data_IF_870200222389
#
_entry.id   IF_870200222389
#
_cell.length_a   1.000
_cell.length_b   1.000
_cell.length_c   1.000
_cell.angle_alpha   90.00
_cell.angle_beta   90.00
_cell.angle_gamma   90.00
#
_symmetry.space_group_name_H-M   'P 1'
#
loop_
_entity.id
_entity.type
_entity.pdbx_description
1 polymer ?
#
# COMPACT_ATOMS: atom_id res chain seq x y z
N UNK A 1 0.91 2.29 -27.89
CA UNK A 1 2.05 2.45 -26.92
C UNK A 1 2.04 1.53 -25.93
N UNK A 2 3.49 1.03 -25.44
CA UNK A 2 3.12 -0.09 -24.11
C UNK A 2 2.18 0.88 -22.86
N UNK A 3 1.00 0.36 -22.52
CA UNK A 3 0.48 1.15 -20.93
C UNK A 3 1.02 0.43 -19.65
N UNK A 4 1.33 1.19 -18.57
CA UNK A 4 1.84 0.76 -17.77
C UNK A 4 0.36 -0.10 -17.05
N UNK A 5 0.31 -0.78 -16.42
CA UNK A 5 -0.30 -2.43 -16.29
C UNK A 5 -1.36 -1.35 -15.04
N UNK A 6 -2.70 -2.10 -15.25
CA UNK A 6 -3.43 -1.53 -13.88
C UNK A 6 -2.77 -1.95 -12.97
N UNK A 7 -3.31 -2.24 -11.65
CA UNK A 7 -3.17 -2.48 -10.38
C UNK A 7 -3.60 -4.14 -10.20
N UNK A 8 -4.51 -4.24 -10.49
CA UNK A 8 -5.28 -5.29 -10.90
C UNK A 8 -4.51 -6.80 -11.37
N UNK A 9 -4.08 -5.91 -12.57
CA UNK A 9 -3.03 -6.82 -13.70
C UNK A 9 -2.38 -7.29 -12.72
N UNK A 10 -0.97 -6.21 -12.21
CA UNK A 10 0.11 -6.93 -11.32
C UNK A 10 -0.59 -7.39 -10.27
N UNK A 11 -1.35 -7.62 -9.65
CA UNK A 11 -1.93 -8.13 -8.63
C UNK A 11 -2.45 -9.55 -9.07
N UNK A 12 -2.95 -9.46 -9.99
CA UNK A 12 -3.24 -10.89 -10.41
C UNK A 12 -1.57 -11.79 -10.34
N UNK A 13 -1.03 -10.97 -11.47
CA UNK A 13 0.14 -11.75 -11.76
C UNK A 13 1.16 -12.22 -10.69
N UNK A 14 1.27 -11.44 -9.68
CA UNK A 14 1.65 -11.75 -8.43
C UNK A 14 1.13 -13.16 -7.58
N UNK A 15 -0.56 -13.14 -7.78
CA UNK A 15 -0.75 -14.55 -7.19
C UNK A 15 -0.60 -15.56 -8.37
N UNK A 16 -0.85 -15.21 -10.17
CA UNK A 16 -0.44 -16.31 -10.59
C UNK A 16 1.32 -16.82 -10.14
N UNK A 17 1.97 -16.59 -9.47
CA UNK A 17 3.16 -17.09 -9.01
C UNK A 17 3.04 -17.44 -7.63
N UNK A 18 2.10 -17.45 -6.55
CA UNK A 18 1.98 -17.98 -5.37
C UNK A 18 0.57 -17.58 -5.02
N UNK A 19 -0.25 -18.45 -5.56
CA UNK A 19 -1.90 -17.88 -4.57
C UNK A 19 -1.81 -18.06 -3.12
N UNK A 20 -0.85 -18.72 -2.37
CA UNK A 20 -1.14 -18.48 -1.06
C UNK A 20 -0.18 -17.75 -0.23
N UNK A 21 0.74 -16.50 -0.77
CA UNK A 21 0.85 -15.83 -0.55
C UNK A 21 0.13 -15.06 1.06
N UNK A 22 0.73 -14.61 2.44
CA UNK A 22 0.78 -13.97 3.27
C UNK A 22 0.11 -12.72 2.70
N UNK A 23 -0.47 -11.58 3.15
CA UNK A 23 -0.59 -10.17 2.83
C UNK A 23 0.74 -9.31 2.72
N UNK A 24 1.90 -9.58 3.90
CA UNK A 24 3.11 -8.94 3.62
C UNK A 24 4.00 -9.73 2.66
N UNK A 25 3.98 -10.75 2.12
CA UNK A 25 4.70 -11.17 1.08
C UNK A 25 3.91 -10.98 -0.27
N UNK A 26 3.00 -10.69 -0.36
CA UNK A 26 2.17 -10.52 -1.75
C UNK A 26 2.12 -9.04 -2.27
N UNK A 27 2.15 -8.09 -0.74
CA UNK A 27 2.15 -6.79 -1.00
C UNK A 27 3.74 -6.72 -1.50
N UNK A 28 5.05 -7.42 -0.85
CA UNK A 28 5.92 -7.24 -1.57
C UNK A 28 6.28 -8.13 -3.24
N UNK A 29 5.38 -9.27 -3.40
CA UNK A 29 5.62 -9.74 -4.88
C UNK A 29 5.04 -8.36 -5.62
N UNK A 30 4.09 -7.51 -5.31
CA UNK A 30 3.24 -7.11 -6.24
C UNK A 30 4.41 -5.50 -6.33
N UNK A 31 4.63 -5.33 -5.53
CA UNK A 31 5.95 -4.09 -5.53
C UNK A 31 6.99 -4.63 -6.21
N UNK A 32 7.48 -5.47 -5.97
CA UNK A 32 8.61 -6.42 -7.35
C UNK A 32 8.32 -6.12 -8.62
N UNK A 33 6.56 -6.60 -9.04
CA UNK A 33 6.39 -7.05 -10.11
C UNK A 33 5.93 -5.43 -10.86
N UNK A 34 5.34 -4.70 -10.23
CA UNK A 34 5.62 -3.28 -10.43
C UNK A 34 7.04 -2.65 -10.84
N UNK A 35 8.19 -2.44 -10.07
CA UNK A 35 9.29 -2.13 -10.07
C UNK A 35 10.01 -2.63 -11.76
N UNK A 36 9.37 -3.98 -11.99
CA UNK A 36 9.74 -4.96 -13.00
C UNK A 36 9.30 -3.42 -14.34
N UNK A 37 7.78 -3.71 -14.30
CA UNK A 37 7.25 -3.01 -15.35
C UNK A 37 7.81 -1.28 -15.23
N UNK A 38 7.88 -0.71 -13.96
CA UNK A 38 8.55 0.82 -14.50
C UNK A 38 9.67 0.57 -14.99
N UNK A 39 10.87 -0.17 -14.76
CA UNK A 39 11.43 -0.41 -15.51
C UNK A 39 11.76 -0.55 -17.00
N UNK A 40 11.09 -1.88 -17.20
CA UNK A 40 10.88 -1.62 -18.66
C UNK A 40 9.92 -0.39 -19.36
N UNK A 41 9.08 0.38 -18.60
CA UNK A 41 8.49 1.70 -19.22
C UNK A 41 9.37 2.75 -19.16
N UNK A 42 10.47 2.70 -17.95
CA UNK A 42 11.45 3.84 -18.33
C UNK A 42 12.81 3.73 -19.80
N UNK A 43 13.05 2.16 -19.80
CA UNK A 43 14.27 2.05 -20.67
C UNK A 43 13.25 2.14 -22.29
N UNK A 44 12.30 1.90 -22.14
CA UNK A 44 11.49 2.20 -24.16
C UNK A 44 11.43 3.92 -24.13
N UNK A 45 11.32 4.48 -23.09
CA UNK A 45 11.35 6.00 -23.12
C UNK A 45 12.37 6.37 -23.21
N UNK A 46 13.80 6.33 -23.12
CA UNK A 46 15.07 6.41 -23.36
C UNK A 46 15.18 5.61 -24.55
N UNK A 47 14.97 4.70 -25.26
CA UNK A 47 14.86 4.11 -26.54
C UNK A 47 14.02 4.92 -27.29
N UNK A 48 13.18 5.66 -27.44
CA UNK A 48 11.97 6.98 -28.16
C UNK A 48 13.31 7.71 -28.04
N UNK A 49 13.24 8.64 -27.14
CA UNK A 49 14.25 9.76 -27.02
C UNK A 49 15.21 9.56 -27.88
N UNK A 50 16.40 8.93 -27.83
CA UNK A 50 17.73 8.64 -28.57
C UNK A 50 17.38 8.31 -29.74
N UNK A 51 16.46 7.40 -30.27
CA UNK A 51 16.10 7.06 -31.27
C UNK A 51 15.96 8.73 -32.42
N UNK A 52 15.25 9.65 -31.88
CA UNK A 52 15.05 11.31 -32.74
C UNK A 52 16.05 11.65 -32.80
N UNK A 53 17.41 11.52 -31.97
CA UNK A 53 18.47 12.14 -31.91
C UNK A 53 19.49 11.35 -33.12
N UNK A 54 18.85 10.51 -33.71
CA UNK A 54 19.68 10.35 -35.56
C UNK A 54 21.59 9.73 -35.24
N UNK A 55 21.52 9.52 -33.68
CA UNK A 55 22.69 8.91 -33.20
C UNK A 55 23.71 7.58 -33.44
N UNK A 56 25.16 7.54 -33.91
CA UNK A 56 25.18 6.48 -34.46
C UNK A 56 25.30 5.49 -33.39
N UNK A 57 25.45 4.01 -33.64
CA UNK A 57 24.29 2.95 -32.62
C UNK A 57 25.43 2.58 -31.45
N UNK A 58 26.82 2.92 -31.50
CA UNK A 58 27.90 3.25 -30.32
C UNK A 58 27.93 3.55 -29.41
N UNK A 59 27.70 5.26 -29.88
CA UNK A 59 26.78 6.55 -29.15
C UNK A 59 25.85 6.35 -28.68
N UNK A 60 24.53 5.78 -29.36
CA UNK A 60 23.00 5.84 -28.47
C UNK A 60 23.72 4.73 -27.39
N UNK A 61 23.85 3.63 -27.97
CA UNK A 61 24.47 2.50 -26.55
C UNK A 61 25.42 3.34 -25.34
N UNK A 62 26.31 3.87 -25.34
CA UNK A 62 26.93 4.79 -24.48
C UNK A 62 25.98 5.71 -23.81
N UNK A 63 25.25 6.39 -24.12
CA UNK A 63 24.22 7.50 -23.85
C UNK A 63 23.34 6.79 -23.08
N UNK A 64 22.54 6.07 -24.10
CA UNK A 64 21.91 5.01 -22.92
C UNK A 64 21.74 4.47 -21.78
N UNK A 65 23.15 3.72 -21.70
CA UNK A 65 23.98 3.01 -20.12
C UNK A 65 23.99 3.88 -18.94
N UNK A 66 24.62 5.14 -19.95
CA UNK A 66 24.76 6.71 -18.66
C UNK A 66 23.49 7.04 -18.23
N UNK A 67 22.34 7.05 -19.21
CA UNK A 67 20.95 7.67 -18.76
C UNK A 67 20.34 6.85 -17.78
N UNK A 68 20.87 5.47 -18.07
CA UNK A 68 20.16 4.54 -17.39
C UNK A 68 20.79 4.18 -15.87
N UNK A 69 21.84 4.40 -16.19
CA UNK A 69 22.74 4.42 -14.98
C UNK A 69 22.40 5.34 -13.63
N UNK A 70 22.47 4.67 -12.08
CA UNK A 70 21.97 5.33 -11.13
C UNK A 70 23.03 6.10 -10.58
N UNK A 71 22.80 6.82 -10.09
CA UNK A 71 23.34 8.12 -9.32
C UNK A 71 23.57 8.01 -7.91
N UNK A 72 24.74 7.35 -7.38
CA UNK A 72 24.54 7.35 -5.51
C UNK A 72 25.15 8.42 -4.65
N UNK A 73 24.04 9.35 -4.39
CA UNK A 73 24.03 10.11 -3.16
C UNK A 73 24.04 10.20 -1.75
N UNK A 74 25.26 9.89 -1.34
CA UNK A 74 25.04 9.90 0.46
C UNK A 74 24.00 8.71 0.98
N UNK A 75 23.88 7.55 0.22
CA UNK A 75 23.12 6.35 0.48
C UNK A 75 21.93 6.13 -0.28
N UNK A 76 21.45 7.00 -1.13
CA UNK A 76 20.74 6.64 -2.07
C UNK A 76 20.89 7.64 -3.45
N UNK A 77 19.96 6.21 -4.25
CA UNK A 77 20.34 6.62 -5.58
C UNK A 77 19.41 7.43 -6.65
N UNK A 78 19.81 8.22 -6.77
CA UNK A 78 19.03 9.65 -7.92
C UNK A 78 19.46 9.35 -9.21
N UNK A 79 19.15 10.20 -10.21
CA UNK A 79 19.14 10.30 -11.48
C UNK A 79 19.22 11.58 -12.21
N UNK A 80 19.92 11.93 -12.62
CA UNK A 80 20.10 13.65 -12.25
C UNK A 80 19.84 14.37 -13.85
N UNK A 81 19.51 13.36 -15.49
CA UNK A 81 18.32 14.35 -16.37
C UNK A 81 17.08 13.63 -16.07
N UNK A 82 17.13 12.60 -15.01
CA UNK A 82 15.94 11.41 -15.09
C UNK A 82 14.95 12.22 -14.23
N UNK A 83 15.29 12.95 -12.62
CA UNK A 83 14.54 13.64 -12.01
C UNK A 83 12.83 13.40 -12.15
N UNK A 84 13.22 14.68 -13.50
CA UNK A 84 11.45 14.61 -14.28
C UNK A 84 10.61 13.59 -14.97
N UNK A 85 11.53 12.68 -15.45
CA UNK A 85 11.12 11.26 -16.05
C UNK A 85 10.54 10.32 -14.87
N UNK A 86 11.42 10.27 -13.92
CA UNK A 86 11.29 9.79 -12.32
C UNK A 86 10.44 10.18 -11.50
N UNK A 87 10.20 11.57 -11.77
CA UNK A 87 9.14 12.36 -11.21
C UNK A 87 7.83 11.83 -11.38
N UNK A 88 7.76 12.22 -13.38
CA UNK A 88 6.46 12.08 -13.64
C UNK A 88 5.89 10.19 -13.53
N UNK A 89 7.14 9.41 -13.19
CA UNK A 89 6.85 8.03 -13.56
C UNK A 89 6.68 7.87 -11.86
N UNK A 90 7.15 8.05 -10.57
CA UNK A 90 6.73 8.11 -9.70
C UNK A 90 5.48 8.81 -9.29
N UNK A 91 4.81 9.72 -10.16
CA UNK A 91 3.80 10.03 -9.31
C UNK A 91 2.58 9.44 -10.20
N UNK A 92 2.69 8.55 -11.45
CA UNK A 92 1.86 7.64 -12.08
C UNK A 92 1.63 6.27 -11.50
N UNK A 93 2.72 5.98 -10.53
CA UNK A 93 3.25 4.67 -9.79
C UNK A 93 2.17 4.47 -8.33
N UNK A 94 2.32 5.60 -7.78
CA UNK A 94 1.64 6.29 -6.60
C UNK A 94 0.70 5.77 -6.45
N UNK A 95 -0.76 6.29 -7.27
CA UNK A 95 -2.11 5.92 -7.43
C UNK A 95 -2.07 3.95 -7.34
N UNK A 96 -1.34 3.69 -8.39
CA UNK A 96 -1.21 1.70 -8.62
C UNK A 96 -0.61 1.58 -7.12
N UNK A 97 0.35 1.65 -6.27
CA UNK A 97 1.17 1.54 -5.35
C UNK A 97 -0.04 1.08 -4.41
N UNK A 98 -0.83 2.56 -4.11
CA UNK A 98 -1.77 2.58 -3.17
C UNK A 98 -3.09 1.66 -3.58
N UNK A 99 -3.39 1.72 -4.68
CA UNK A 99 -4.53 0.75 -4.62
C UNK A 99 -4.00 -0.80 -5.01
N UNK A 100 -2.74 -1.05 -4.98
CA UNK A 100 -2.28 -2.48 -4.56
C UNK A 100 -2.29 -3.05 -2.93
N UNK A 101 -1.57 -1.53 -2.35
CA UNK A 101 -2.33 -1.94 -0.73
C UNK A 101 -3.87 -2.47 -0.52
N UNK A 102 -4.85 -1.44 -1.15
CA UNK A 102 -5.97 -2.14 -0.86
C UNK A 102 -6.87 -3.11 -1.50
N UNK A 103 -5.98 -3.32 -2.52
CA UNK A 103 -6.48 -4.83 -2.83
C UNK A 103 -6.04 -6.03 -1.99
N UNK A 104 -4.52 -6.01 -1.44
CA UNK A 104 -3.97 -6.71 -0.24
C UNK A 104 -4.82 -6.78 0.73
N UNK A 105 -5.34 -5.63 1.39
CA UNK A 105 -6.49 -5.79 2.45
C UNK A 105 -7.64 -5.85 1.70
N UNK A 106 -8.07 -5.79 1.04
CA UNK A 106 -9.60 -6.66 0.17
C UNK A 106 -8.74 -8.37 0.62
N UNK A 107 -8.08 -8.74 0.46
CA UNK A 107 -7.76 -10.39 0.18
C UNK A 107 -7.99 -10.85 1.16
N UNK A 108 -7.26 -9.82 2.11
CA UNK A 108 -7.51 -10.86 3.81
C UNK A 108 -8.73 -10.85 4.18
N UNK A 109 -9.45 -9.99 3.84
CA UNK A 109 -11.09 -10.08 4.16
C UNK A 109 -11.90 -11.24 3.18
N UNK A 110 -11.59 -11.79 2.00
CA UNK A 110 -11.91 -12.76 1.24
C UNK A 110 -11.37 -14.19 2.14
N UNK A 111 -10.18 -14.05 2.26
CA UNK A 111 -9.61 -15.26 2.82
C UNK A 111 -10.08 -15.69 4.21
N UNK A 112 -10.68 -14.55 5.06
CA UNK A 112 -11.16 -14.87 6.57
C UNK A 112 -12.85 -14.97 5.95
N UNK A 113 -13.42 -15.08 5.10
CA UNK A 113 -15.07 -15.89 4.20
C UNK A 113 -15.31 -14.41 4.15
N UNK A 114 -15.47 -13.40 4.11
CA UNK A 114 -15.90 -12.49 4.21
C UNK A 114 -16.26 -12.15 2.60
N UNK A 115 -17.70 -11.64 2.22
CA UNK A 115 -17.98 -11.58 1.21
C UNK A 115 -18.35 -10.10 0.37
N UNK A 116 -17.75 -9.30 -0.81
CA UNK A 116 -18.01 -8.20 -1.12
C UNK A 116 -19.13 -8.18 -1.49
N UNK A 117 -19.57 -6.69 -1.26
CA UNK A 117 -21.13 -6.01 -1.14
C UNK A 117 -22.04 -6.97 -0.34
N UNK A 118 -21.27 -7.59 0.31
CA UNK A 118 -22.43 -8.40 0.99
C UNK A 118 -21.95 -8.02 2.31
N UNK A 119 -20.69 -8.51 2.87
CA UNK A 119 -20.23 -8.00 4.42
C UNK A 119 -19.14 -6.72 4.46
N UNK A 120 -18.60 -6.59 3.26
CA UNK A 120 -17.59 -5.03 2.64
C UNK A 120 -18.02 -4.70 1.71
N UNK A 121 -17.69 -3.31 1.70
CA UNK A 121 -17.63 -2.34 0.37
C UNK A 121 -15.92 -1.75 0.22
N UNK A 122 -15.45 -1.62 -0.48
CA UNK A 122 -14.38 -0.83 -1.41
C UNK A 122 -14.94 0.85 -1.34
N UNK A 123 -13.85 1.70 -1.49
CA UNK A 123 -13.68 3.05 -1.59
C UNK A 123 -14.82 3.67 -1.64
N UNK A 124 -15.80 3.77 -0.84
CA UNK A 124 -17.37 4.40 -0.63
C UNK A 124 -17.16 5.72 0.75
N UNK A 125 -17.57 6.41 0.29
CA UNK A 125 -18.00 7.36 1.73
C UNK A 125 -16.12 8.06 1.70
N UNK A 126 -15.80 7.80 1.08
CA UNK A 126 -14.13 8.94 1.54
C UNK A 126 -13.53 7.38 2.10
N UNK A 127 -13.80 6.63 2.55
CA UNK A 127 -13.23 5.70 3.18
C UNK A 127 -12.44 4.41 2.47
N UNK A 128 -11.51 3.99 2.45
CA UNK A 128 -11.12 3.30 1.21
C UNK A 128 -11.51 1.46 1.87
N UNK A 129 -11.93 1.11 2.82
CA UNK A 129 -12.67 0.03 3.43
C UNK A 129 -13.59 0.07 4.04
N UNK A 130 -15.19 -0.40 3.77
CA UNK A 130 -16.03 -0.52 5.09
C UNK A 130 -16.85 -1.49 5.21
N UNK A 131 -16.62 -2.09 6.24
CA UNK A 131 -16.86 -3.58 6.91
C UNK A 131 -18.66 -3.29 7.75
N UNK A 132 -19.17 -4.00 7.39
CA UNK A 132 -20.69 -3.91 7.73
C UNK A 132 -20.91 -5.50 8.86
N UNK A 133 -21.41 -4.77 9.99
CA UNK A 133 -22.33 -5.85 10.60
C UNK A 133 -23.83 -6.16 10.34
N UNK A 134 -24.15 -7.38 10.29
CA UNK A 134 -25.21 -7.68 9.56
C UNK A 134 -26.42 -7.93 10.63
N UNK A 135 -27.31 -6.46 11.38
CA UNK A 135 -28.61 -6.49 12.57
C UNK A 135 -29.42 -6.51 12.09
N UNK A 136 -30.28 -7.38 12.17
CA UNK A 136 -31.64 -6.91 11.24
C UNK A 136 -33.13 -5.73 11.81
N UNK A 137 -32.55 -5.43 12.54
CA UNK A 137 -33.32 -3.99 13.50
C UNK A 137 -32.40 -2.95 14.06
N UNK A 138 -31.08 -2.82 13.64
CA UNK A 138 -30.58 -1.69 13.99
C UNK A 138 -29.47 -0.92 12.88
N UNK A 139 -29.72 0.09 12.69
CA UNK A 139 -29.39 0.89 11.94
C UNK A 139 -27.48 0.72 12.00
N UNK A 140 -27.23 0.16 11.09
CA UNK A 140 -25.82 0.03 10.45
C UNK A 140 -24.78 0.18 11.29
N UNK A 141 -24.44 -0.48 12.38
CA UNK A 141 -22.97 -0.77 12.75
C UNK A 141 -21.92 -0.83 11.62
N UNK A 142 -21.01 -0.04 11.66
CA UNK A 142 -20.09 -0.39 10.17
C UNK A 142 -18.27 0.17 11.05
N UNK A 143 -17.80 -0.40 10.02
CA UNK A 143 -16.16 0.09 11.05
C UNK A 143 -15.48 0.35 9.83
N UNK A 144 -15.22 1.67 9.93
CA UNK A 144 -13.98 2.47 8.46
C UNK A 144 -13.30 1.48 8.65
N UNK A 145 -12.11 1.51 7.61
CA UNK A 145 -10.81 0.92 7.58
C UNK A 145 -10.10 2.04 6.42
N UNK A 146 -8.96 2.73 7.38
CA UNK A 146 -7.84 3.33 6.31
C UNK A 146 -7.14 2.35 6.17
N UNK A 147 -6.38 2.20 4.29
CA UNK A 147 -5.81 1.53 4.41
C UNK A 147 -4.30 2.51 3.65
N UNK A 148 -3.06 2.21 4.19
CA UNK A 148 -1.88 3.06 3.65
C UNK A 148 -0.70 1.55 3.34
N UNK A 149 0.23 2.74 2.32
CA UNK A 149 1.12 1.15 1.94
C UNK A 149 2.27 1.60 2.97
N UNK A 150 3.24 1.86 2.67
CA UNK A 150 4.58 1.97 3.72
C UNK A 150 4.72 2.83 4.60
N UNK A 151 4.03 4.53 4.54
CA UNK A 151 4.83 5.20 5.26
C UNK A 151 3.19 5.62 5.69
N UNK A 152 2.59 6.06 7.10
CA UNK A 152 2.28 6.85 8.16
C UNK A 152 1.61 8.52 7.71
N UNK A 153 2.97 8.77 7.35
CA UNK A 153 3.27 10.56 7.35
C UNK A 153 2.07 11.19 8.43
N UNK A 154 2.19 12.77 7.95
CA UNK A 154 1.14 13.32 8.58
C UNK A 154 -0.18 12.70 8.75
N UNK A 155 -0.69 12.32 7.10
CA UNK A 155 -2.05 12.34 6.62
C UNK A 155 -2.89 10.92 7.11
N UNK A 156 -1.56 10.05 7.80
CA UNK A 156 -2.45 8.72 8.31
C UNK A 156 -3.12 9.28 9.81
N UNK A 157 -2.11 9.74 10.70
CA UNK A 157 -2.99 10.55 11.80
C UNK A 157 -3.78 11.71 11.29
N UNK A 158 -4.02 12.30 10.33
CA UNK A 158 -4.90 12.97 10.23
C UNK A 158 -6.20 12.12 9.79
N UNK A 159 -5.69 11.51 8.75
CA UNK A 159 -6.58 10.45 8.09
C UNK A 159 -7.80 9.73 8.97
N UNK A 160 -6.98 8.97 9.90
CA UNK A 160 -7.30 8.25 10.82
C UNK A 160 -8.49 9.09 11.56
N UNK A 161 -8.27 10.26 12.07
CA UNK A 161 -8.93 11.33 12.61
C UNK A 161 -10.52 11.52 12.40
N UNK A 162 -10.57 11.78 11.04
CA UNK A 162 -11.94 11.97 9.99
C UNK A 162 -12.63 11.04 9.29
N UNK A 163 -11.85 10.28 8.89
CA UNK A 163 -12.47 8.85 7.75
C UNK A 163 -12.22 7.52 8.17
N UNK A 164 -11.44 7.07 9.04
CA UNK A 164 -11.68 5.74 9.53
C UNK A 164 -11.45 5.28 11.11
N UNK A 165 -11.92 4.25 11.63
CA UNK A 165 -12.08 3.89 12.66
C UNK A 165 -10.96 2.55 13.16
N UNK A 166 -10.15 2.27 12.13
CA UNK A 166 -8.85 1.69 11.92
C UNK A 166 -8.12 1.84 11.01
N UNK A 167 -6.90 1.47 11.05
CA UNK A 167 -5.48 2.10 10.17
C UNK A 167 -5.16 0.68 10.02
N UNK A 168 -4.85 0.10 8.39
CA UNK A 168 -4.15 -0.88 7.98
C UNK A 168 -2.95 -0.65 7.10
N UNK A 169 -1.69 -1.20 7.18
CA UNK A 169 -0.64 -0.56 6.57
C UNK A 169 0.52 -1.57 6.20
N UNK A 170 1.51 -1.35 5.80
CA UNK A 170 2.41 -2.48 5.46
C UNK A 170 3.59 -1.44 5.46
N UNK A 171 3.63 -0.23 6.97
CA UNK A 171 4.42 0.19 7.56
C UNK A 171 5.96 -0.11 7.26
N UNK A 172 7.04 0.57 6.78
CA UNK A 172 8.38 -0.04 6.54
C UNK A 172 9.54 1.08 7.12
N UNK A 173 8.91 1.93 7.69
CA UNK A 173 9.23 3.35 8.28
C UNK A 173 9.22 3.51 9.71
N UNK A 174 10.23 2.88 10.69
CA UNK A 174 10.71 2.73 12.28
C UNK A 174 10.66 4.46 12.63
N UNK A 175 11.07 4.75 12.39
CA UNK A 175 11.31 6.03 12.82
C UNK A 175 10.25 7.00 12.84
N UNK A 176 8.90 7.18 11.71
CA UNK A 176 7.37 7.03 11.84
C UNK A 176 7.00 6.77 13.12
N UNK A 177 7.33 6.00 13.81
CA UNK A 177 6.21 5.63 15.10
C UNK A 177 7.26 6.10 15.95
N UNK A 178 7.42 7.30 16.32
CA UNK A 178 7.59 8.19 17.34
C UNK A 178 6.82 8.16 18.61
N UNK A 179 7.13 8.51 19.95
CA UNK A 179 6.42 8.45 21.06
C UNK A 179 5.29 9.03 20.69
N UNK A 180 5.45 10.30 20.33
CA UNK A 180 3.87 11.50 19.89
C UNK A 180 2.91 10.76 18.83
N UNK A 181 3.54 10.19 18.01
CA UNK A 181 2.74 9.47 17.05
C UNK A 181 2.02 8.24 17.37
N UNK A 182 2.60 7.26 18.02
CA UNK A 182 2.11 6.28 18.78
C UNK A 182 0.69 6.57 19.97
N UNK A 183 1.01 7.93 20.49
CA UNK A 183 0.21 8.23 21.22
C UNK A 183 -1.04 8.82 20.91
N UNK A 184 -0.81 9.39 19.60
CA UNK A 184 -2.37 10.06 18.40
C UNK A 184 -3.31 8.95 17.82
N UNK A 185 -2.28 8.02 17.29
CA UNK A 185 -2.80 6.46 16.79
C UNK A 185 -3.61 6.11 18.13
N UNK A 186 -2.86 5.92 19.01
CA UNK A 186 -3.36 4.96 20.02
C UNK A 186 -4.98 5.50 20.76
N UNK A 187 -4.81 7.01 20.63
CA UNK A 187 -6.05 7.60 21.15
C UNK A 187 -7.12 7.81 20.23
N UNK A 188 -7.03 8.03 19.22
CA UNK A 188 -7.75 7.63 17.94
C UNK A 188 -8.35 6.26 17.50
N UNK A 189 -7.42 5.56 18.01
CA UNK A 189 -8.20 4.22 17.52
C UNK A 189 -9.06 3.79 19.00
N UNK A 190 -8.73 3.63 20.06
CA UNK A 190 -9.36 3.72 21.61
C UNK A 190 -10.86 4.47 21.18
N UNK A 191 -10.50 5.73 20.75
CA UNK A 191 -11.91 6.32 20.85
C UNK A 191 -13.20 5.97 19.44
N UNK A 192 -12.42 4.75 19.09
CA UNK A 192 -13.35 4.37 17.70
C UNK A 192 -13.58 2.74 17.95
N UNK A 193 -12.74 2.47 18.87
CA UNK A 193 -12.88 1.00 19.38
C UNK A 193 -11.81 0.06 17.83
N UNK A 194 -11.29 0.87 17.35
CA UNK A 194 -10.64 0.16 16.03
C UNK A 194 -8.87 0.47 16.76
N UNK A 195 -8.26 0.07 15.79
CA UNK A 195 -6.69 -0.33 15.89
C UNK A 195 -6.14 -0.01 14.47
N UNK A 196 -4.28 -0.02 14.72
CA UNK A 196 -3.43 0.37 13.87
C UNK A 196 -2.68 -1.09 13.52
N UNK A 197 -3.31 -1.79 12.59
CA UNK A 197 -3.00 -2.99 12.10
C UNK A 197 -1.30 -2.64 11.17
N UNK A 198 0.01 -3.38 11.65
CA UNK A 198 0.99 -2.84 10.83
C UNK A 198 1.96 -4.43 10.83
N UNK A 199 2.74 -4.38 9.91
CA UNK A 199 3.13 -5.85 9.40
C UNK A 199 4.18 -6.27 10.96
N UNK A 200 4.53 -7.46 11.37
CA UNK A 200 4.77 -8.05 12.61
C UNK A 200 6.18 -7.46 12.51
N UNK A 201 6.70 -7.38 11.59
CA UNK A 201 8.47 -7.48 11.32
C UNK A 201 8.69 -5.59 12.57
N UNK A 202 7.56 -4.79 11.78
CA UNK A 202 7.75 -3.49 12.38
C UNK A 202 7.40 -3.21 13.33
N UNK A 203 6.22 -4.01 13.97
CA UNK A 203 5.21 -4.02 15.29
C UNK A 203 6.00 -4.67 16.37
N UNK A 204 6.87 -5.41 16.05
CA UNK A 204 7.89 -5.98 17.44
C UNK A 204 9.14 -5.00 17.65
N UNK A 205 9.37 -4.22 16.43
CA UNK A 205 10.70 -3.41 16.99
C UNK A 205 10.01 -2.01 17.65
N UNK A 206 8.65 -1.31 17.41
CA UNK A 206 7.81 -0.50 18.06
C UNK A 206 8.39 -0.42 19.84
N UNK A 207 8.94 0.44 20.18
CA UNK A 207 9.69 0.32 21.78
C UNK A 207 8.52 1.05 23.00
N UNK A 208 7.38 1.39 22.04
CA UNK A 208 6.45 2.77 22.66
C UNK A 208 5.20 1.78 23.26
N UNK A 209 4.97 1.53 24.58
CA UNK A 209 3.61 1.08 25.20
C UNK A 209 2.16 1.33 24.13
N UNK A 210 1.72 0.38 23.32
CA UNK A 210 0.36 0.82 23.05
C UNK A 210 -0.91 -0.54 22.90
N UNK A 211 -1.82 -0.41 23.00
CA UNK A 211 -2.50 -1.45 23.24
C UNK A 211 -3.67 -1.65 22.08
N UNK A 212 -3.38 -0.45 20.84
CA UNK A 212 -4.21 -0.45 19.89
C UNK A 212 -3.59 -0.90 18.53
N UNK A 213 -2.30 -1.42 18.74
CA UNK A 213 -1.25 -2.13 17.67
C UNK A 213 -1.77 -2.87 17.79
N UNK A 214 -1.98 -4.01 15.97
CA UNK A 214 -1.86 -5.04 15.98
C UNK A 214 -1.24 -5.83 15.00
N UNK A 215 -0.40 -6.86 14.63
CA UNK A 215 -0.30 -7.51 13.11
C UNK A 215 -1.34 -7.41 12.17
N UNK A 216 -0.78 -6.75 11.36
CA UNK A 216 -1.87 -6.70 10.24
C UNK A 216 -2.29 -7.88 9.25
N UNK A 217 -1.09 -9.08 9.92
CA UNK A 217 -2.01 -10.39 9.25
C UNK A 217 -2.83 -10.83 10.47
N UNK A 218 -3.50 -10.51 11.66
CA UNK A 218 -4.75 -10.02 11.93
C UNK A 218 -5.89 -9.67 11.64
N UNK A 219 -5.99 -9.03 10.53
CA UNK A 219 -6.68 -7.99 10.15
C UNK A 219 -7.71 -8.84 9.22
N UNK A 220 -8.22 -9.81 8.70
CA UNK A 220 -9.10 -10.58 7.98
C UNK A 220 -9.70 -11.04 9.19
N UNK A 221 -9.28 -11.93 10.20
CA UNK A 221 -9.94 -12.58 11.40
C UNK A 221 -10.98 -11.68 12.41
N UNK A 222 -9.82 -10.51 12.55
CA UNK A 222 -10.37 -9.42 13.62
C UNK A 222 -11.66 -8.56 12.54
N UNK A 223 -11.88 -8.59 11.72
CA UNK A 223 -12.98 -7.91 11.15
C UNK A 223 -14.21 -9.23 10.85
N UNK A 224 -13.56 -10.46 10.55
CA UNK A 224 -15.05 -11.65 10.50
C UNK A 224 -15.92 -11.42 12.02
N UNK A 225 -14.63 -11.34 13.02
CA UNK A 225 -15.59 -11.49 14.28
C UNK A 225 -16.11 -10.30 14.63
N UNK A 226 -15.83 -8.73 13.65
CA UNK A 226 -16.19 -8.15 13.64
C UNK A 226 -17.78 -7.88 12.98
N UNK A 227 -17.85 -8.51 12.09
CA UNK A 227 -19.08 -8.75 11.13
C UNK A 227 -20.14 -9.95 11.91
N UNK A 228 -19.48 -10.52 12.68
CA UNK A 228 -19.99 -11.73 13.82
C UNK A 228 -20.26 -10.83 14.47
N UNK A 229 -20.46 -9.97 15.62
CA UNK A 229 -20.49 -9.30 16.85
C UNK A 229 -20.84 -8.27 17.08
N UNK A 230 -20.29 -7.55 16.06
CA UNK A 230 -20.75 -6.19 16.14
C UNK A 230 -19.14 -5.77 17.01
N UNK A 231 -18.33 -6.17 17.47
CA UNK A 231 -17.30 -5.86 17.91
C UNK A 231 -15.73 -6.53 17.76
N UNK A 232 -14.58 -5.43 17.85
CA UNK A 232 -13.38 -5.77 17.47
C UNK A 232 -12.91 -6.49 18.62
N UNK A 233 -12.03 -7.56 18.48
CA UNK A 233 -11.45 -8.24 19.94
C UNK A 233 -10.51 -7.55 20.57
#
# INVERSE_FOLDING_TARGET
MPSIPSAEEIFHEALKINPDFDVNSLHNKTFEVMIRYRTKYYEKRVDGILSELDLPKEIHRKVKKKLLEPVVVKDKEYSNFMEEVSRRVSQAFQPISGHLAELCAERELERAGLVKDIHFKMRKERTDLIIYHPKVYSYKSRHRVEVKNVSLRERAVRGLAFDGDSLFGFFNQLREFTESNVRVLERQCAKTGGYCYIPPSTLSQIHHITSRFRSNTRFGQDMATFVETGDIP
#
